data_IF_825357961918
#
_entry.id   IF_825357961918
#
_cell.length_a   1.000
_cell.length_b   1.000
_cell.length_c   1.000
_cell.angle_alpha   90.00
_cell.angle_beta   90.00
_cell.angle_gamma   90.00
#
_symmetry.space_group_name_H-M   'P 1'
#
loop_
_entity.id
_entity.type
_entity.pdbx_description
1 polymer ?
#
# COMPACT_ATOMS: atom_id res chain seq x y z
N UNK A 1 11.84 -1.75 -4.93
CA UNK A 1 10.84 -1.43 -5.31
C UNK A 1 9.59 -2.56 -4.94
N UNK A 2 8.58 -2.81 -5.03
CA UNK A 2 7.92 -4.08 -4.06
C UNK A 2 6.38 -3.78 -4.91
N UNK A 3 5.65 -4.68 -5.76
CA UNK A 3 4.28 -4.94 -5.73
C UNK A 3 3.83 -6.78 -5.43
N UNK A 4 2.66 -6.14 -4.45
CA UNK A 4 2.38 -7.34 -3.97
C UNK A 4 0.83 -7.42 -4.06
N UNK A 5 0.00 -8.44 -4.51
CA UNK A 5 -1.34 -8.71 -5.18
C UNK A 5 -1.89 -9.12 -3.82
N UNK A 6 -3.04 -8.74 -3.60
CA UNK A 6 -4.09 -9.63 -2.70
C UNK A 6 -5.28 -9.22 -3.23
N UNK A 7 -6.12 -10.47 -2.56
CA UNK A 7 -7.22 -10.69 -3.01
C UNK A 7 -8.84 -10.49 -2.22
N UNK A 8 -9.56 -9.48 -2.65
CA UNK A 8 -10.75 -8.93 -1.99
C UNK A 8 -11.72 -9.70 -1.43
N UNK A 9 -12.14 -10.45 -0.39
CA UNK A 9 -13.23 -11.58 -0.44
C UNK A 9 -14.21 -10.63 -1.05
N UNK A 10 -15.86 -12.09 -1.17
CA UNK A 10 -16.39 -11.63 -2.00
C UNK A 10 -17.95 -10.57 -0.98
N UNK A 11 -18.39 -9.62 -1.98
CA UNK A 11 -18.88 -8.45 -1.20
C UNK A 11 -18.35 -7.33 -0.40
N UNK A 12 -17.18 -7.57 -0.43
CA UNK A 12 -16.17 -6.34 0.21
C UNK A 12 -15.90 -5.11 -1.19
N UNK A 13 -16.54 -4.75 -2.03
CA UNK A 13 -15.87 -3.99 -3.29
C UNK A 13 -16.49 -2.59 -2.86
N UNK A 14 -17.29 -2.27 -2.16
CA UNK A 14 -17.90 -0.84 -1.46
C UNK A 14 -17.00 -0.29 0.13
N UNK A 15 -16.69 -1.82 0.64
CA UNK A 15 -15.52 -1.50 1.85
C UNK A 15 -14.67 -0.77 1.26
N UNK A 16 -14.14 -1.67 0.22
CA UNK A 16 -12.27 -1.20 -0.85
C UNK A 16 -12.65 0.47 -1.11
N UNK A 17 -13.96 0.46 -1.97
CA UNK A 17 -14.42 2.18 -2.25
C UNK A 17 -13.76 2.66 -0.93
N UNK A 18 -14.64 2.66 0.22
CA UNK A 18 -14.76 3.34 1.49
C UNK A 18 -13.25 3.59 1.71
N UNK A 19 -12.30 2.40 1.62
CA UNK A 19 -11.08 2.46 2.27
C UNK A 19 -9.99 4.18 1.00
N UNK A 20 -10.51 3.28 -0.05
CA UNK A 20 -9.53 4.11 -1.19
C UNK A 20 -9.68 5.87 -0.94
N UNK A 21 -11.36 6.01 -0.56
CA UNK A 21 -11.99 7.00 -0.77
C UNK A 21 -10.97 7.64 0.73
N UNK A 22 -11.28 7.01 2.05
CA UNK A 22 -10.24 7.86 2.76
C UNK A 22 -8.66 7.71 2.97
N UNK A 23 -8.51 6.91 1.78
CA UNK A 23 -6.78 7.48 1.68
C UNK A 23 -6.77 9.41 0.53
N UNK A 24 -7.77 8.96 -0.25
CA UNK A 24 -7.54 10.16 -1.36
C UNK A 24 -7.64 11.55 -0.15
N UNK A 25 -8.69 11.30 0.25
CA UNK A 25 -9.78 12.73 1.22
C UNK A 25 -8.40 12.89 2.41
N UNK A 26 -7.53 11.79 2.43
CA UNK A 26 -6.31 12.74 3.39
C UNK A 26 -4.97 12.58 3.17
N UNK A 27 -5.34 12.96 2.10
CA UNK A 27 -3.98 12.66 1.17
C UNK A 27 -2.67 13.17 2.21
N UNK A 28 -3.08 14.31 3.17
CA UNK A 28 -1.61 15.27 3.59
C UNK A 28 -1.56 14.28 4.78
N UNK A 29 -2.43 13.57 4.96
CA UNK A 29 -2.27 13.08 6.34
C UNK A 29 -1.38 11.18 6.27
N UNK A 30 -1.78 10.59 4.72
CA UNK A 30 -1.48 9.55 4.24
C UNK A 30 0.39 10.33 4.62
N UNK A 31 0.74 11.14 3.33
CA UNK A 31 2.08 11.46 3.42
C UNK A 31 2.93 12.11 4.64
N UNK A 32 2.32 11.88 5.85
CA UNK A 32 2.23 12.35 6.88
C UNK A 32 2.58 10.64 7.24
N UNK A 33 2.92 9.83 7.29
CA UNK A 33 2.61 8.71 7.93
C UNK A 33 3.65 7.62 6.67
N UNK A 34 4.41 8.41 5.57
CA UNK A 34 5.36 7.84 4.48
C UNK A 34 6.93 7.91 5.18
N UNK A 35 7.17 9.33 5.68
CA UNK A 35 8.17 9.42 6.33
C UNK A 35 8.96 8.64 7.12
N UNK A 36 8.25 8.45 8.82
CA UNK A 36 8.48 7.52 9.43
C UNK A 36 9.04 6.14 9.14
N UNK A 37 8.06 5.39 7.76
CA UNK A 37 8.05 4.49 7.13
C UNK A 37 9.57 4.17 6.37
N UNK A 38 10.25 5.68 6.09
CA UNK A 38 10.42 5.54 4.33
C UNK A 38 10.05 5.23 3.42
N UNK A 39 9.22 5.24 2.99
CA UNK A 39 8.25 5.18 1.97
C UNK A 39 8.35 6.25 1.06
N UNK A 40 9.10 6.47 -0.19
CA UNK A 40 9.14 7.42 -1.28
C UNK A 40 8.31 7.08 -1.84
N UNK A 41 7.33 6.02 -2.31
CA UNK A 41 6.11 6.01 -3.35
C UNK A 41 5.24 5.04 -3.06
N UNK A 42 4.19 5.30 -3.09
CA UNK A 42 3.31 4.43 -2.56
C UNK A 42 1.87 4.08 -3.31
N UNK A 43 1.79 3.38 -4.27
CA UNK A 43 0.20 3.29 -5.31
C UNK A 43 -0.36 1.77 -4.96
N UNK A 44 -1.87 2.28 -5.31
CA UNK A 44 -2.45 1.27 -5.19
C UNK A 44 -3.14 1.42 -6.24
N UNK A 45 -3.67 0.24 -6.81
CA UNK A 45 -4.35 -0.37 -8.07
C UNK A 45 -5.31 -1.56 -7.73
N UNK A 46 -6.13 -1.40 -8.31
CA UNK A 46 -7.56 -2.68 -8.45
C UNK A 46 -7.93 -3.24 -9.69
N UNK A 47 -8.05 -4.23 -10.12
CA UNK A 47 -8.84 -5.09 -10.73
C UNK A 47 -9.97 -6.18 -10.24
N UNK A 48 -11.15 -6.40 -11.25
CA UNK A 48 -11.56 -7.24 -11.38
C UNK A 48 -11.71 -8.28 -12.69
N UNK A 49 -10.81 -10.11 -11.99
CA UNK A 49 -10.85 -10.57 -13.04
C UNK A 49 -12.01 -11.78 -12.83
N UNK A 50 -12.87 -12.39 -13.44
CA UNK A 50 -13.93 -13.47 -13.63
C UNK A 50 -14.45 -13.26 -12.33
N UNK A 51 -14.39 -11.76 -11.89
CA UNK A 51 -15.65 -11.56 -11.03
C UNK A 51 -15.26 -11.72 -9.58
N UNK A 52 -13.63 -12.19 -9.41
CA UNK A 52 -12.91 -11.51 -8.24
C UNK A 52 -12.25 -10.42 -8.27
N UNK A 53 -12.09 -9.72 -7.71
CA UNK A 53 -11.63 -8.23 -7.43
C UNK A 53 -9.67 -8.34 -6.21
N UNK A 54 -9.14 -8.12 -6.90
CA UNK A 54 -7.77 -7.86 -6.41
C UNK A 54 -7.27 -6.23 -6.11
N UNK A 55 -6.22 -6.28 -5.16
CA UNK A 55 -5.72 -4.95 -5.05
C UNK A 55 -4.16 -5.32 -5.20
N UNK A 56 -3.31 -4.59 -5.97
CA UNK A 56 -1.99 -4.56 -5.98
C UNK A 56 -1.63 -3.13 -5.45
N UNK A 57 -0.55 -3.20 -4.53
CA UNK A 57 0.07 -2.36 -3.50
C UNK A 57 1.92 -2.14 -4.38
N UNK A 58 1.89 -1.09 -4.66
CA UNK A 58 3.41 -0.88 -5.77
C UNK A 58 4.32 0.20 -4.34
N UNK A 59 4.95 -0.16 -4.01
CA UNK A 59 5.90 0.82 -3.19
C UNK A 59 7.40 0.47 -3.83
N UNK A 60 8.07 1.96 -3.19
CA UNK A 60 9.26 2.21 -3.05
C UNK A 60 9.73 2.50 -1.58
N UNK A 61 10.59 1.61 -0.89
CA UNK A 61 10.96 1.87 0.36
C UNK A 61 12.55 2.02 0.87
N UNK A 62 13.04 3.01 1.38
CA UNK A 62 14.35 3.06 1.57
C UNK A 62 14.56 1.93 2.89
N UNK A 63 16.10 2.42 3.61
CA UNK A 63 16.38 1.47 4.62
C UNK A 63 15.78 2.03 5.94
N UNK A 64 15.77 1.39 7.03
CA UNK A 64 15.76 1.92 8.54
C UNK A 64 14.10 2.17 8.97
N UNK A 65 13.12 2.02 7.62
CA UNK A 65 11.65 2.96 8.22
C UNK A 65 11.19 1.86 9.81
N UNK A 66 10.24 2.43 10.26
CA UNK A 66 9.55 1.56 10.95
C UNK A 66 8.11 0.91 10.42
N UNK A 67 7.54 0.02 11.03
CA UNK A 67 6.55 -0.37 10.00
C UNK A 67 5.04 0.17 10.47
N UNK A 68 4.24 -0.14 9.83
CA UNK A 68 2.94 0.62 9.89
C UNK A 68 2.32 0.02 10.97
N UNK A 69 2.53 -0.81 11.54
CA UNK A 69 1.85 -2.06 12.70
C UNK A 69 2.04 -1.14 14.20
N UNK A 70 3.42 -0.70 14.46
CA UNK A 70 4.14 0.26 15.12
C UNK A 70 3.59 1.65 14.95
N UNK A 71 3.17 2.59 14.45
CA UNK A 71 2.37 3.74 14.32
C UNK A 71 1.25 3.99 15.07
N UNK A 72 1.75 4.83 15.86
CA UNK A 72 0.60 5.40 16.74
C UNK A 72 0.00 6.68 15.80
N UNK A 73 -0.10 6.86 14.36
CA UNK A 73 -0.51 7.85 13.74
C UNK A 73 -2.09 7.61 13.14
N UNK A 74 -3.39 8.10 13.11
CA UNK A 74 -4.82 7.64 13.47
C UNK A 74 -5.33 6.95 11.79
N UNK A 75 -4.20 7.52 11.31
CA UNK A 75 -4.72 7.07 9.54
C UNK A 75 -4.39 5.59 9.47
N UNK A 76 -3.28 5.60 10.33
CA UNK A 76 -2.27 4.43 10.33
C UNK A 76 -3.73 3.31 10.56
N UNK A 77 -3.57 3.55 12.07
CA UNK A 77 -4.88 2.82 12.44
C UNK A 77 -6.31 2.09 11.82
N UNK A 78 -6.63 3.12 11.15
CA UNK A 78 -7.55 2.92 10.25
C UNK A 78 -7.42 2.33 9.09
N UNK A 79 -6.36 2.36 8.17
CA UNK A 79 -5.76 1.67 7.61
C UNK A 79 -5.72 0.66 7.36
N UNK A 80 -5.05 -0.12 8.95
CA UNK A 80 -5.16 -1.45 9.60
C UNK A 80 -6.42 -2.38 9.37
N UNK A 81 -7.56 -1.62 9.76
CA UNK A 81 -8.88 -1.62 10.23
C UNK A 81 -8.94 -2.19 9.04
N UNK A 82 -9.42 -1.20 8.08
CA UNK A 82 -9.37 -1.71 6.50
C UNK A 82 -9.15 -2.57 5.59
N UNK A 83 -7.84 -2.60 5.93
CA UNK A 83 -6.88 -3.88 5.93
C UNK A 83 -7.39 -5.15 5.92
N UNK A 84 -7.95 -5.44 7.66
CA UNK A 84 -8.08 -6.83 7.87
C UNK A 84 -9.43 -6.85 7.33
N UNK A 85 -10.36 -6.14 7.14
CA UNK A 85 -11.76 -6.30 6.23
C UNK A 85 -11.75 -6.33 4.81
N UNK A 86 -10.30 -5.82 4.19
CA UNK A 86 -10.69 -6.46 2.95
C UNK A 86 -9.62 -6.88 2.28
N UNK A 87 -8.64 -7.58 3.28
CA UNK A 87 -8.13 -8.60 2.52
C UNK A 87 -8.28 -9.89 2.83
N UNK A 88 -8.70 -11.26 2.05
CA UNK A 88 -8.81 -12.22 2.28
C UNK A 88 -7.77 -12.86 2.93
N UNK A 89 -7.79 -13.51 4.21
CA UNK A 89 -7.27 -13.98 4.93
C UNK A 89 -6.75 -15.72 4.19
N UNK A 90 -7.67 -16.35 3.80
CA UNK A 90 -7.26 -17.43 3.43
C UNK A 90 -6.87 -17.61 1.60
N UNK A 91 -6.59 -16.28 0.82
CA UNK A 91 -5.63 -16.30 -0.16
C UNK A 91 -4.28 -15.54 -0.23
N UNK A 92 -3.33 -15.97 0.15
CA UNK A 92 -1.89 -16.01 0.33
C UNK A 92 -1.57 -14.41 -0.42
N UNK A 93 -1.14 -13.09 0.24
CA UNK A 93 -0.39 -12.26 -0.42
C UNK A 93 0.92 -12.80 -1.61
N UNK A 94 0.64 -12.28 -2.59
CA UNK A 94 1.78 -13.04 -4.25
C UNK A 94 2.80 -11.41 -4.24
N UNK A 95 3.69 -11.37 -3.83
CA UNK A 95 4.61 -10.70 -4.57
C UNK A 95 4.92 -10.60 -6.10
N UNK A 96 5.03 -9.80 -6.43
CA UNK A 96 5.29 -10.08 -8.18
C UNK A 96 6.84 -10.08 -7.93
N UNK A 97 7.70 -10.71 -8.90
CA UNK A 97 9.12 -10.05 -9.28
C UNK A 97 9.69 -9.28 -9.90
N UNK A 98 10.21 -8.46 -9.46
CA UNK A 98 11.12 -7.18 -10.12
C UNK A 98 11.99 -7.74 -11.31
N UNK A 99 10.96 -7.62 -12.65
CA UNK A 99 12.45 -7.83 -13.86
C UNK A 99 12.74 -6.44 -14.00
N UNK A 100 12.65 -5.57 -13.65
CA UNK A 100 14.00 -4.24 -13.70
C UNK A 100 12.90 -2.98 -13.17
N UNK A 101 13.61 -2.24 -11.92
CA UNK A 101 13.41 -1.33 -11.23
C UNK A 101 14.37 0.01 -12.13
N UNK A 102 13.85 1.05 -12.74
CA UNK A 102 14.90 2.24 -12.92
C UNK A 102 14.09 3.43 -12.74
N UNK A 103 15.04 4.20 -12.26
CA UNK A 103 14.27 5.37 -11.60
C UNK A 103 15.32 6.59 -11.76
N UNK A 104 15.13 7.75 -12.15
CA UNK A 104 16.12 8.80 -12.58
C UNK A 104 17.37 9.32 -11.14
N UNK A 105 18.15 9.67 -11.08
CA UNK A 105 19.33 9.54 -10.90
C UNK A 105 18.96 10.29 -9.34
N UNK A 106 18.23 11.57 -9.70
CA UNK A 106 17.64 12.51 -8.65
C UNK A 106 16.90 11.77 -7.17
N UNK A 107 15.39 10.31 -7.99
CA UNK A 107 14.90 9.91 -7.44
C UNK A 107 16.09 8.92 -6.49
N UNK A 108 17.22 7.91 -7.21
CA UNK A 108 17.64 7.42 -6.72
C UNK A 108 19.09 7.41 -5.16
N UNK A 109 18.72 8.86 -5.58
CA UNK A 109 19.81 9.87 -4.31
C UNK A 109 18.66 10.15 -3.23
N UNK A 110 17.12 10.22 -3.31
CA UNK A 110 16.77 10.47 -2.58
C UNK A 110 16.21 9.34 -1.64
N UNK A 111 15.90 7.97 -1.86
CA UNK A 111 15.87 6.60 -2.05
C UNK A 111 16.90 6.23 -1.10
N UNK A 112 18.44 6.71 -1.23
CA UNK A 112 19.46 6.25 -0.74
C UNK A 112 20.13 7.03 0.51
N UNK A 113 19.32 8.66 0.50
CA UNK A 113 19.39 9.77 1.85
C UNK A 113 18.32 9.77 2.37
N UNK A 114 18.01 8.61 3.50
CA UNK A 114 16.72 8.25 4.10
C UNK A 114 16.87 9.33 4.99
#
# INVERSE_FOLDING_TARGET
MELTRFRVPPGRSDVVEEWTALLRDHEQAVRETLGPEHMHVEMIFSETVDGVEYLYWCSTQGEGGSGVESSGHWLDRAHLDYWRRCIDPSFPPEDLTVRQHVVTAAVQDAIDDP
#
